data_IF_515627420897
#
_entry.id   IF_515627420897
#
_cell.length_a   1.000
_cell.length_b   1.000
_cell.length_c   1.000
_cell.angle_alpha   90.00
_cell.angle_beta   90.00
_cell.angle_gamma   90.00
#
_symmetry.space_group_name_H-M   'P 1'
#
loop_
_entity.id
_entity.type
_entity.pdbx_description
1 polymer ?
#
# COMPACT_ATOMS: atom_id res chain seq x y z
N UNK A 1 -1.34 -36.03 7.78
CA UNK A 1 -2.58 -34.64 8.86
C UNK A 1 -1.68 -33.48 8.45
N UNK A 2 -2.46 -33.12 7.18
CA UNK A 2 -1.82 -31.52 6.75
C UNK A 2 -2.48 -30.26 7.42
N UNK A 3 -1.48 -29.69 8.20
CA UNK A 3 -1.65 -28.30 8.55
C UNK A 3 -1.44 -27.46 7.39
N UNK A 4 -2.73 -26.89 7.02
CA UNK A 4 -2.55 -25.97 6.25
C UNK A 4 -2.43 -24.79 6.92
N UNK A 5 -1.54 -24.27 7.10
CA UNK A 5 -1.43 -22.73 7.69
C UNK A 5 -2.17 -21.81 6.76
N UNK A 6 -3.15 -21.70 6.60
CA UNK A 6 -4.17 -20.41 6.29
C UNK A 6 -3.27 -19.42 7.50
N UNK A 7 -3.12 -18.48 6.59
CA UNK A 7 -2.68 -17.10 7.28
C UNK A 7 -4.33 -16.87 7.88
N UNK A 8 -4.76 -17.59 9.11
CA UNK A 8 -5.77 -17.01 9.65
C UNK A 8 -5.44 -15.88 10.08
N UNK A 9 -6.22 -14.70 10.17
CA UNK A 9 -6.06 -13.45 11.06
C UNK A 9 -6.33 -14.00 12.02
N UNK A 10 -5.56 -13.77 12.76
CA UNK A 10 -4.97 -14.53 14.55
C UNK A 10 -5.60 -12.83 14.59
N UNK A 11 -6.82 -12.78 14.90
CA UNK A 11 -6.99 -11.39 15.48
C UNK A 11 -6.23 -10.98 16.94
N UNK A 12 -5.40 -10.54 16.53
CA UNK A 12 -4.45 -10.57 17.81
C UNK A 12 -5.18 -9.05 18.48
N UNK A 13 -6.04 -8.91 19.45
CA UNK A 13 -6.30 -7.89 19.92
C UNK A 13 -4.79 -7.12 19.83
N UNK A 14 -5.59 -5.71 19.00
CA UNK A 14 -4.65 -4.49 18.92
C UNK A 14 -4.05 -4.33 20.05
N UNK A 15 -2.42 -4.55 19.70
CA UNK A 15 -1.80 -4.06 20.86
C UNK A 15 -2.12 -2.36 21.17
N UNK A 16 -2.06 -2.22 22.18
CA UNK A 16 -2.71 -1.12 23.08
C UNK A 16 -1.35 -0.08 22.28
N UNK A 17 -1.42 1.06 21.58
CA UNK A 17 -0.42 1.70 20.49
C UNK A 17 0.07 1.21 19.71
N UNK A 18 -0.23 0.48 18.48
CA UNK A 18 -0.43 0.89 17.28
C UNK A 18 -1.00 1.42 15.92
N UNK A 19 -0.36 2.55 15.81
CA UNK A 19 -0.43 3.93 15.31
C UNK A 19 -0.76 3.43 13.84
N UNK A 20 -2.03 3.87 13.11
CA UNK A 20 -2.73 3.64 11.85
C UNK A 20 -2.37 4.61 11.01
N UNK A 21 -2.09 4.42 9.77
CA UNK A 21 -1.79 5.55 9.37
C UNK A 21 -3.09 6.37 9.06
N UNK A 22 -3.06 7.74 8.31
CA UNK A 22 -4.12 8.39 8.12
C UNK A 22 -4.67 8.89 6.63
N UNK A 23 -5.54 8.64 6.28
CA UNK A 23 -5.72 9.05 5.15
C UNK A 23 -7.00 10.08 5.44
N UNK A 24 -6.30 11.74 5.39
CA UNK A 24 -7.23 12.54 5.56
C UNK A 24 -7.73 13.28 4.77
N UNK A 25 -9.51 13.25 4.18
CA UNK A 25 -9.72 14.16 3.10
C UNK A 25 -9.58 15.89 3.34
N UNK A 26 -9.39 16.36 2.23
CA UNK A 26 -9.04 17.58 1.48
C UNK A 26 -10.50 18.07 1.13
N UNK A 27 -11.30 18.26 2.21
CA UNK A 27 -12.90 18.84 2.53
C UNK A 27 -13.01 19.95 1.49
N UNK A 28 -12.17 21.03 0.89
CA UNK A 28 -12.46 21.71 -0.18
C UNK A 28 -12.16 21.55 -1.54
N UNK A 29 -11.36 20.42 -2.05
CA UNK A 29 -11.28 19.88 -3.48
C UNK A 29 -12.86 18.79 -2.69
N UNK A 30 -12.94 17.93 -2.02
CA UNK A 30 -14.19 17.18 -2.58
C UNK A 30 -15.49 17.39 -2.54
N UNK A 31 -15.17 18.46 -1.52
CA UNK A 31 -17.14 19.26 -1.88
C UNK A 31 -16.88 19.86 -2.99
N UNK A 32 -15.94 20.86 -3.55
CA UNK A 32 -16.32 20.74 -5.32
C UNK A 32 -16.50 19.94 -6.01
N UNK A 33 -16.10 18.73 -6.01
CA UNK A 33 -16.56 17.32 -6.74
C UNK A 33 -17.74 16.87 -6.36
N UNK A 34 -18.13 17.55 -5.30
CA UNK A 34 -19.80 17.01 -5.15
C UNK A 34 -20.81 17.67 -5.91
N UNK A 35 -20.46 18.85 -5.50
CA UNK A 35 -21.76 20.10 -6.03
C UNK A 35 -21.61 20.73 -7.78
N UNK A 36 -20.54 19.60 -7.97
CA UNK A 36 -20.55 19.29 -9.60
C UNK A 36 -20.71 18.12 -9.86
N UNK A 37 -21.37 17.16 -9.21
CA UNK A 37 -21.36 15.52 -9.46
C UNK A 37 -21.37 14.85 -10.98
N UNK A 38 -22.02 15.55 -11.89
CA UNK A 38 -22.52 15.22 -13.37
C UNK A 38 -21.34 15.28 -13.94
N UNK A 39 -20.05 16.26 -13.96
CA UNK A 39 -19.08 16.32 -14.31
C UNK A 39 -17.82 16.07 -14.11
N UNK A 40 -18.29 15.61 -12.69
CA UNK A 40 -17.02 15.11 -11.84
C UNK A 40 -16.82 13.80 -11.75
N UNK A 41 -17.96 12.91 -11.69
CA UNK A 41 -18.25 11.51 -11.71
C UNK A 41 -16.98 10.42 -11.73
N UNK A 42 -16.45 10.84 -12.12
CA UNK A 42 -14.77 9.29 -12.65
C UNK A 42 -14.07 10.07 -11.17
N UNK A 43 -13.97 11.37 -10.89
CA UNK A 43 -12.91 11.23 -9.51
C UNK A 43 -13.51 11.50 -7.95
N UNK A 44 -14.64 11.85 -8.51
CA UNK A 44 -15.47 11.17 -6.86
C UNK A 44 -15.78 9.80 -6.80
N UNK A 45 -15.86 9.25 -7.59
CA UNK A 45 -16.31 7.55 -7.99
C UNK A 45 -14.49 7.20 -7.10
N UNK A 46 -13.41 7.67 -7.81
CA UNK A 46 -12.35 7.41 -7.18
C UNK A 46 -11.67 7.17 -5.95
N UNK A 47 -12.64 8.57 -5.06
CA UNK A 47 -11.72 9.35 -4.16
C UNK A 47 -12.52 7.91 -3.00
N UNK A 48 -14.02 7.81 -3.49
CA UNK A 48 -14.75 7.38 -2.72
C UNK A 48 -14.59 5.53 -2.48
N UNK A 49 -13.94 5.21 -4.24
CA UNK A 49 -13.35 3.52 -3.79
C UNK A 49 -12.22 3.63 -3.15
N UNK A 50 -11.26 4.82 -3.26
CA UNK A 50 -9.88 4.88 -2.19
C UNK A 50 -10.69 4.73 -1.04
N UNK A 51 -11.62 5.72 -0.52
CA UNK A 51 -11.95 5.48 0.82
C UNK A 51 -12.35 3.90 1.28
N UNK A 52 -13.24 3.53 0.44
CA UNK A 52 -14.08 2.46 0.78
C UNK A 52 -12.71 0.93 0.73
N UNK A 53 -11.69 1.66 -0.07
CA UNK A 53 -11.03 -0.06 -0.15
C UNK A 53 -9.65 0.74 0.81
N UNK A 54 -9.69 1.67 1.86
CA UNK A 54 -8.90 1.59 3.25
C UNK A 54 -9.26 0.67 3.87
N UNK A 55 -8.13 0.00 4.48
CA UNK A 55 -8.39 -1.48 5.42
C UNK A 55 -8.53 -0.75 7.16
N UNK A 56 -9.37 -0.55 7.39
CA UNK A 56 -9.99 -0.11 8.50
C UNK A 56 -8.70 -0.40 10.14
N UNK A 57 -8.34 -1.45 9.46
CA UNK A 57 -7.03 -2.31 10.41
C UNK A 57 -5.79 -1.64 10.64
N UNK A 58 -5.34 -0.72 9.78
CA UNK A 58 -4.22 -0.16 9.68
C UNK A 58 -4.35 0.97 8.72
N UNK A 59 -5.58 1.47 8.67
CA UNK A 59 -5.60 3.09 8.16
C UNK A 59 -6.93 3.52 8.95
N UNK A 60 -7.15 5.05 8.96
CA UNK A 60 -8.43 5.46 9.98
C UNK A 60 -8.32 6.90 8.34
N UNK A 61 -9.63 6.73 8.05
CA UNK A 61 -9.77 7.83 7.24
C UNK A 61 -10.62 8.97 8.33
N UNK A 62 -10.18 10.21 7.71
CA UNK A 62 -10.93 11.38 8.41
C UNK A 62 -11.43 12.01 7.18
N UNK A 63 -12.76 12.73 7.99
CA UNK A 63 -13.29 13.54 7.01
C UNK A 63 -14.26 14.65 7.27
N UNK A 64 -14.93 14.91 6.78
CA UNK A 64 -16.90 16.06 7.25
C UNK A 64 -17.47 14.75 7.75
N UNK A 65 -18.24 15.05 8.99
CA UNK A 65 -19.29 14.42 9.51
C UNK A 65 -20.14 14.94 8.92
N UNK A 66 -21.08 13.33 8.62
CA UNK A 66 -22.38 13.72 8.63
C UNK A 66 -23.15 14.96 8.44
N UNK A 67 -23.43 15.33 9.72
CA UNK A 67 -24.01 16.27 9.67
C UNK A 67 -23.74 18.07 9.00
N UNK A 68 -22.26 17.82 9.56
CA UNK A 68 -21.26 19.28 9.08
C UNK A 68 -21.30 19.35 7.74
N UNK A 69 -21.15 17.79 6.92
CA UNK A 69 -21.15 17.92 5.52
C UNK A 69 -22.50 18.17 4.90
N UNK A 70 -23.98 17.52 4.99
CA UNK A 70 -24.73 18.07 5.09
C UNK A 70 -25.66 19.42 4.89
N UNK A 71 -24.76 20.20 5.72
CA UNK A 71 -24.52 21.90 6.09
C UNK A 71 -24.11 23.12 4.72
N UNK A 72 -23.30 21.98 4.06
CA UNK A 72 -22.37 22.61 3.30
C UNK A 72 -23.32 23.61 2.38
N UNK A 73 -22.61 24.58 1.97
CA UNK A 73 -23.15 25.58 0.98
C UNK A 73 -22.10 26.01 -0.36
N UNK A 74 -22.22 26.16 -1.19
CA UNK A 74 -21.29 26.57 -2.40
C UNK A 74 -22.41 27.15 -3.17
N UNK A 75 -21.76 28.65 -3.24
CA UNK A 75 -22.42 29.75 -4.39
C UNK A 75 -24.06 29.90 -4.26
N UNK A 76 -24.20 29.31 -3.42
CA UNK A 76 -26.05 29.60 -2.41
C UNK A 76 -26.54 28.37 -2.81
N UNK A 77 -26.19 27.34 -3.28
CA UNK A 77 -26.70 25.93 -2.76
C UNK A 77 -26.31 25.48 -1.76
N UNK A 78 -27.14 24.60 -1.31
CA UNK A 78 -26.85 23.40 -0.53
C UNK A 78 -26.79 22.12 -0.90
N UNK A 79 -25.74 21.32 -0.03
CA UNK A 79 -24.99 20.52 -0.76
C UNK A 79 -26.15 18.71 -0.51
N UNK A 80 -27.43 19.43 0.36
CA UNK A 80 -28.28 18.14 0.38
C UNK A 80 -29.22 18.34 -1.18
N UNK A 81 -29.62 19.96 -1.30
CA UNK A 81 -30.28 20.01 -2.28
C UNK A 81 -29.77 19.57 -3.74
N UNK A 82 -27.98 19.39 -3.91
CA UNK A 82 -27.14 19.11 -5.22
C UNK A 82 -27.64 17.76 -5.35
N UNK A 83 -27.31 17.03 -4.50
CA UNK A 83 -26.73 15.46 -3.87
C UNK A 83 -28.46 15.00 -4.43
N UNK A 84 -29.51 15.05 -4.05
CA UNK A 84 -30.77 14.82 -4.27
C UNK A 84 -31.51 15.13 -5.18
N UNK A 85 -30.90 16.42 -5.78
CA UNK A 85 -31.72 16.71 -7.32
C UNK A 85 -31.83 15.69 -8.42
N UNK A 86 -33.08 15.93 -9.38
CA UNK A 86 -33.52 15.16 -9.92
C UNK A 86 -32.40 14.93 -11.15
N UNK A 87 -31.63 15.95 -11.40
CA UNK A 87 -30.43 16.33 -12.24
C UNK A 87 -29.33 15.06 -12.05
N UNK A 88 -29.41 14.74 -10.80
CA UNK A 88 -28.27 13.79 -10.24
C UNK A 88 -28.94 12.42 -9.98
N UNK A 89 -30.13 11.85 -10.68
CA UNK A 89 -30.47 10.69 -10.70
C UNK A 89 -29.68 9.66 -11.32
N UNK A 90 -28.62 9.90 -12.43
CA UNK A 90 -27.80 9.43 -13.05
C UNK A 90 -26.80 8.80 -11.97
N UNK A 91 -26.64 9.67 -11.07
CA UNK A 91 -25.61 8.99 -10.31
C UNK A 91 -25.83 8.94 -9.06
N UNK A 92 -27.10 8.16 -8.60
CA UNK A 92 -27.83 8.00 -7.41
C UNK A 92 -26.64 6.88 -6.60
N UNK A 93 -25.87 6.15 -7.46
CA UNK A 93 -25.51 4.73 -6.55
C UNK A 93 -24.24 5.65 -6.20
N UNK A 94 -23.45 6.49 -6.51
CA UNK A 94 -22.44 7.53 -5.98
C UNK A 94 -22.27 8.15 -5.19
N UNK A 95 -24.16 8.74 -4.72
CA UNK A 95 -24.35 9.07 -3.96
C UNK A 95 -24.86 8.25 -2.88
N UNK A 96 -25.35 6.94 -2.29
CA UNK A 96 -25.82 5.98 -1.92
C UNK A 96 -24.31 5.91 -1.05
N UNK A 97 -23.22 5.42 -2.13
CA UNK A 97 -21.70 4.99 -1.55
C UNK A 97 -21.31 6.07 -0.59
N UNK A 98 -21.31 7.28 -1.16
CA UNK A 98 -20.92 8.33 -0.41
C UNK A 98 -21.42 8.54 0.61
N UNK A 99 -22.81 8.90 1.17
CA UNK A 99 -23.40 8.49 2.15
C UNK A 99 -23.22 7.38 3.16
N UNK A 100 -23.27 6.18 2.88
CA UNK A 100 -22.28 5.23 3.65
C UNK A 100 -20.93 5.43 4.43
N UNK A 101 -20.19 6.16 3.27
CA UNK A 101 -18.79 6.56 3.72
C UNK A 101 -18.47 7.23 5.02
N UNK A 102 -19.74 8.49 4.37
CA UNK A 102 -19.37 9.84 5.33
C UNK A 102 -19.78 9.37 6.90
N UNK A 103 -21.05 8.58 7.07
CA UNK A 103 -21.53 7.83 8.47
C UNK A 103 -19.78 6.98 9.18
N UNK A 104 -19.03 6.67 8.29
CA UNK A 104 -18.15 5.65 8.97
C UNK A 104 -16.65 6.68 8.95
N UNK A 105 -16.56 8.19 9.00
CA UNK A 105 -15.31 8.80 8.52
C UNK A 105 -14.98 8.80 10.21
N UNK A 106 -13.82 8.95 10.64
CA UNK A 106 -13.56 9.54 12.03
C UNK A 106 -13.28 11.36 11.44
N UNK A 107 -14.04 11.94 12.37
CA UNK A 107 -14.20 13.54 12.48
C UNK A 107 -12.87 13.85 12.28
N UNK A 108 -12.91 15.33 11.29
CA UNK A 108 -11.92 16.53 11.68
C UNK A 108 -11.77 16.87 12.30
N UNK A 109 -10.48 17.39 12.99
CA UNK A 109 -10.61 18.46 14.72
C UNK A 109 -11.65 19.57 14.04
N UNK A 110 -11.97 20.18 15.26
CA UNK A 110 -12.87 21.15 15.37
C UNK A 110 -11.58 22.21 15.21
N UNK A 111 -11.96 23.02 14.03
CA UNK A 111 -10.75 24.03 13.63
C UNK A 111 -10.72 25.09 14.67
N UNK A 112 -9.39 25.60 15.68
CA UNK A 112 -9.21 26.40 16.20
C UNK A 112 -8.67 27.28 15.45
N UNK A 113 -9.55 28.15 15.06
CA UNK A 113 -9.36 29.56 14.27
C UNK A 113 -8.26 29.43 13.12
N UNK A 114 -8.08 28.76 12.75
CA UNK A 114 -6.76 28.26 11.67
C UNK A 114 -7.04 28.90 10.14
N UNK A 115 -6.55 29.76 9.20
CA UNK A 115 -7.12 29.60 7.93
C UNK A 115 -7.90 29.00 7.31
N UNK A 116 -9.50 29.41 7.00
CA UNK A 116 -10.26 28.47 6.44
C UNK A 116 -10.42 28.75 4.80
N UNK A 117 -9.27 29.11 4.06
CA UNK A 117 -8.98 29.41 3.06
C UNK A 117 -8.63 28.15 2.27
N UNK A 118 -7.62 27.76 2.85
CA UNK A 118 -6.40 26.07 2.97
C UNK A 118 -7.51 25.10 3.18
N UNK A 119 -8.15 24.99 4.02
CA UNK A 119 -9.03 24.41 4.70
C UNK A 119 -8.32 23.34 5.46
N UNK A 120 -9.09 22.57 6.49
CA UNK A 120 -8.78 21.84 7.95
C UNK A 120 -8.02 20.44 7.56
N UNK A 121 -8.39 19.69 6.24
CA UNK A 121 -7.86 18.09 6.14
C UNK A 121 -6.44 18.89 5.72
N UNK A 122 -5.91 19.70 5.19
CA UNK A 122 -4.50 20.16 4.36
C UNK A 122 -4.02 20.66 5.92
N UNK A 123 -4.60 21.91 6.96
CA UNK A 123 -3.96 21.83 8.09
C UNK A 123 -4.03 20.88 8.70
N UNK A 124 -4.37 19.99 8.81
CA UNK A 124 -4.12 18.72 9.97
C UNK A 124 -3.03 18.29 9.38
N UNK A 125 -3.22 17.65 8.17
CA UNK A 125 -1.37 17.16 6.96
C UNK A 125 -0.57 17.87 7.54
N UNK A 126 -0.70 19.11 7.01
CA UNK A 126 0.83 20.26 7.49
C UNK A 126 0.91 19.72 9.23
N UNK A 127 0.06 19.91 10.23
CA UNK A 127 0.42 19.94 11.30
C UNK A 127 1.36 18.81 11.70
N UNK A 128 0.54 17.36 10.99
CA UNK A 128 0.82 16.59 12.05
C UNK A 128 2.86 15.87 10.68
N UNK A 129 2.99 16.78 9.61
CA UNK A 129 3.69 16.25 8.74
C UNK A 129 4.47 14.96 8.63
N UNK A 130 3.69 14.29 8.48
CA UNK A 130 3.29 13.01 7.03
C UNK A 130 1.58 12.39 7.82
N UNK A 131 1.33 11.45 6.37
CA UNK A 131 -0.02 11.17 5.93
C UNK A 131 -0.12 10.83 4.68
N UNK A 132 -1.39 10.99 4.38
CA UNK A 132 -1.97 10.86 3.36
C UNK A 132 -3.12 11.60 2.71
N UNK A 133 -3.20 12.52 1.78
CA UNK A 133 -4.15 12.81 1.20
C UNK A 133 -5.44 12.39 0.57
N UNK A 134 -6.58 12.53 0.74
CA UNK A 134 -8.06 11.99 0.08
C UNK A 134 -8.18 12.89 -1.00
N UNK A 135 -7.82 13.30 -2.27
CA UNK A 135 -8.13 14.67 -3.07
C UNK A 135 -7.92 14.03 -4.40
N UNK A 136 -8.51 14.84 -4.91
CA UNK A 136 -8.09 14.44 -6.94
C UNK A 136 -7.29 15.24 -7.32
N UNK A 137 -7.02 16.69 -6.64
CA UNK A 137 -5.88 17.67 -7.19
C UNK A 137 -4.79 17.63 -6.15
N UNK A 138 -3.58 17.51 -6.68
CA UNK A 138 -2.37 17.35 -5.51
C UNK A 138 -2.31 18.85 -5.37
N UNK A 139 -2.21 19.18 -3.56
CA UNK A 139 -2.00 20.66 -3.29
C UNK A 139 -1.16 20.99 -4.42
N UNK A 140 -0.93 22.67 -4.29
CA UNK A 140 -0.01 23.28 -4.89
C UNK A 140 1.33 22.80 -4.44
N UNK A 141 2.55 22.54 -5.19
CA UNK A 141 3.68 22.53 -4.67
C UNK A 141 4.30 23.79 -3.92
N UNK A 142 4.33 23.41 -2.81
CA UNK A 142 4.58 24.31 -1.36
C UNK A 142 5.16 23.77 -0.77
N UNK A 143 5.85 24.84 0.14
CA UNK A 143 7.34 24.38 1.12
C UNK A 143 6.92 23.30 2.18
N UNK A 144 5.62 22.94 2.53
CA UNK A 144 5.16 22.76 3.39
C UNK A 144 4.86 21.02 2.87
N UNK A 145 5.32 20.80 1.60
CA UNK A 145 4.30 19.20 0.99
C UNK A 145 5.76 18.44 1.25
N UNK A 146 5.96 17.51 2.08
CA UNK A 146 6.88 16.13 1.92
C UNK A 146 6.87 15.10 1.43
N UNK A 147 7.13 14.93 0.12
CA UNK A 147 6.90 13.81 -0.48
C UNK A 147 8.05 12.55 -0.14
N UNK A 148 8.51 12.68 0.89
CA UNK A 148 9.21 11.18 2.04
C UNK A 148 8.37 11.29 2.70
N UNK A 149 7.11 11.75 3.18
CA UNK A 149 6.20 11.63 4.23
C UNK A 149 4.70 11.51 4.06
N UNK A 150 4.56 12.11 2.94
CA UNK A 150 3.19 12.53 2.64
C UNK A 150 2.73 11.88 0.95
N UNK A 151 1.64 11.79 0.95
CA UNK A 151 1.11 10.83 -0.17
C UNK A 151 -0.27 11.71 -0.58
N UNK A 152 -0.58 11.63 -1.61
CA UNK A 152 -2.04 12.04 -2.84
C UNK A 152 -2.61 10.56 -2.65
N UNK A 153 -3.73 10.16 -2.61
CA UNK A 153 -4.09 9.39 -2.55
C UNK A 153 -5.67 9.50 -3.32
N UNK A 154 -5.58 9.74 -5.07
CA UNK A 154 -7.25 10.11 -5.60
C UNK A 154 -7.62 8.62 -6.46
N UNK A 155 -6.84 7.50 -6.31
CA UNK A 155 -7.40 6.47 -6.34
C UNK A 155 -6.88 5.38 -5.51
N UNK A 156 -7.76 3.90 -5.35
CA UNK A 156 -7.08 2.84 -4.52
C UNK A 156 -5.80 2.16 -4.84
N UNK A 157 -5.00 2.42 -6.00
CA UNK A 157 -3.99 1.85 -6.52
C UNK A 157 -2.87 2.93 -5.51
N UNK A 158 -3.43 3.89 -5.00
CA UNK A 158 -1.89 4.76 -4.55
C UNK A 158 -2.08 4.63 -2.52
N UNK A 159 -3.43 3.83 -2.17
CA UNK A 159 -3.03 3.31 -0.61
C UNK A 159 -1.62 2.43 0.01
N UNK A 160 -1.60 1.29 -1.13
CA UNK A 160 0.08 1.41 -0.50
C UNK A 160 1.07 1.73 -0.72
N UNK A 161 1.38 2.71 -1.55
CA UNK A 161 1.96 3.19 -1.04
C UNK A 161 1.73 4.73 0.24
N UNK A 162 0.75 4.84 0.21
CA UNK A 162 -0.04 5.92 1.60
C UNK A 162 1.16 5.39 2.97
N UNK A 163 0.63 3.30 3.01
CA UNK A 163 0.82 2.80 3.96
C UNK A 163 2.42 2.73 4.21
N UNK A 164 3.13 2.27 3.05
CA UNK A 164 4.39 2.52 3.14
C UNK A 164 5.10 3.51 3.73
N UNK A 165 4.98 4.82 3.34
CA UNK A 165 5.46 6.19 3.89
C UNK A 165 4.97 6.21 4.93
N UNK A 166 3.51 5.81 5.87
CA UNK A 166 3.41 6.06 7.12
C UNK A 166 3.87 5.19 7.91
N UNK A 167 4.24 3.55 7.56
CA UNK A 167 5.08 2.80 8.03
C UNK A 167 6.50 3.40 8.21
N UNK A 168 7.16 3.74 7.58
CA UNK A 168 8.31 4.35 7.47
C UNK A 168 8.39 5.67 8.31
N UNK A 169 7.06 6.89 8.20
CA UNK A 169 7.43 7.80 9.08
C UNK A 169 7.17 7.56 10.70
N UNK A 170 6.31 7.02 10.56
CA UNK A 170 6.02 6.28 11.61
C UNK A 170 6.80 5.21 13.11
N UNK A 171 7.92 5.09 12.17
CA UNK A 171 9.04 4.21 12.64
C UNK A 171 8.24 2.76 13.32
N UNK A 172 7.32 1.85 12.36
CA UNK A 172 6.81 1.30 12.96
C UNK A 172 7.64 0.08 13.21
N UNK A 173 7.33 -1.23 14.47
CA UNK A 173 8.26 -1.50 14.73
C UNK A 173 8.37 -3.02 13.87
N UNK A 174 9.58 -3.41 14.12
CA UNK A 174 9.40 -5.07 13.19
C UNK A 174 8.25 -6.12 13.32
N UNK A 175 7.87 -6.20 14.51
CA UNK A 175 6.80 -6.84 15.25
C UNK A 175 5.70 -6.93 14.71
N UNK A 176 5.05 -5.89 14.26
CA UNK A 176 4.12 -5.21 13.31
C UNK A 176 4.40 -5.16 11.91
N UNK A 177 5.26 -5.44 10.91
CA UNK A 177 5.69 -5.54 9.94
C UNK A 177 4.47 -6.70 8.90
N UNK A 178 3.83 -7.93 9.49
CA UNK A 178 3.45 -8.65 8.72
C UNK A 178 1.81 -8.25 9.00
N UNK A 179 1.42 -7.38 10.09
CA UNK A 179 0.30 -7.24 10.15
C UNK A 179 0.05 -5.94 8.69
N UNK A 180 0.83 -4.78 8.59
CA UNK A 180 0.57 -3.88 7.14
C UNK A 180 1.08 -4.75 6.23
N UNK A 181 1.74 -5.54 6.04
CA UNK A 181 2.10 -6.44 4.96
C UNK A 181 1.05 -6.63 3.36
N UNK A 182 -0.16 -6.65 4.08
CA UNK A 182 -1.60 -7.10 3.04
C UNK A 182 -1.66 -4.98 2.33
N UNK A 183 -1.55 -4.58 3.14
CA UNK A 183 -1.95 -3.42 2.42
C UNK A 183 -0.89 -2.59 2.31
N UNK A 184 0.08 -3.23 2.51
CA UNK A 184 1.58 -2.55 1.60
C UNK A 184 1.79 -2.83 0.00
N UNK A 185 1.62 -4.23 -0.03
CA UNK A 185 2.44 -5.21 -0.86
C UNK A 185 1.33 -6.14 -1.15
N UNK A 186 0.00 -5.97 -1.63
CA UNK A 186 -1.34 -6.38 -2.45
C UNK A 186 -0.81 -7.46 -3.38
N UNK A 187 0.03 -7.35 -4.20
CA UNK A 187 0.57 -8.30 -5.30
C UNK A 187 1.49 -9.31 -4.51
N UNK A 188 2.04 -9.21 -3.48
CA UNK A 188 2.92 -10.31 -3.00
C UNK A 188 2.51 -11.44 -2.28
N UNK A 189 2.81 -12.70 -2.87
CA UNK A 189 2.04 -14.03 -1.63
C UNK A 189 3.52 -14.17 -0.70
N UNK A 190 3.72 -14.30 0.45
CA UNK A 190 4.50 -14.41 0.96
C UNK A 190 4.55 -16.16 1.58
N UNK A 191 5.74 -17.18 0.97
CA UNK A 191 5.39 -18.26 1.06
C UNK A 191 6.01 -18.17 3.13
N UNK A 192 7.07 -17.41 3.12
CA UNK A 192 7.91 -17.58 4.30
C UNK A 192 6.92 -16.25 5.29
N UNK A 193 6.67 -16.33 5.77
CA UNK A 193 6.38 -15.22 7.02
C UNK A 193 6.99 -14.14 6.91
N UNK A 194 6.11 -12.78 6.72
CA UNK A 194 6.91 -12.07 6.87
C UNK A 194 7.29 -11.61 8.95
N UNK A 195 6.92 -11.68 9.60
CA UNK A 195 7.44 -12.28 11.02
C UNK A 195 9.09 -13.02 11.10
N UNK A 196 9.60 -13.32 9.34
CA UNK A 196 10.88 -13.96 9.69
C UNK A 196 12.13 -12.82 9.30
N UNK A 197 11.16 -11.75 9.41
CA UNK A 197 12.26 -10.22 8.67
C UNK A 197 14.02 -10.09 9.53
N UNK A 198 13.66 -11.19 10.75
CA UNK A 198 14.78 -11.11 11.70
C UNK A 198 16.16 -12.37 10.57
N UNK A 199 15.44 -13.26 9.97
CA UNK A 199 16.54 -13.99 9.30
C UNK A 199 17.29 -13.36 8.40
N UNK A 200 17.02 -12.29 8.07
CA UNK A 200 17.73 -11.40 7.13
C UNK A 200 19.45 -10.61 7.97
N UNK A 201 19.48 -11.21 9.28
CA UNK A 201 20.31 -10.78 9.67
C UNK A 201 20.89 -9.93 9.54
N UNK A 202 20.31 -8.72 9.56
CA UNK A 202 20.70 -7.21 9.12
C UNK A 202 19.64 -6.21 10.45
N UNK A 203 20.38 -5.14 10.97
CA UNK A 203 19.62 -4.07 11.99
C UNK A 203 18.40 -4.20 11.44
N UNK A 204 16.83 -4.47 11.79
CA UNK A 204 15.67 -3.66 11.09
C UNK A 204 15.57 -2.23 11.03
N UNK A 205 15.77 -1.18 12.38
CA UNK A 205 16.13 -0.03 12.02
C UNK A 205 16.85 1.09 11.23
N UNK A 206 17.86 0.32 11.02
CA UNK A 206 18.56 0.93 9.89
C UNK A 206 18.28 0.42 8.39
N UNK A 207 18.01 -0.82 7.95
CA UNK A 207 17.35 -1.17 7.06
C UNK A 207 15.74 -1.20 6.87
N UNK A 208 14.71 -0.95 7.46
CA UNK A 208 13.63 -1.26 7.32
C UNK A 208 13.26 -0.13 5.74
N UNK A 209 13.81 0.81 5.24
CA UNK A 209 13.35 1.51 4.44
C UNK A 209 14.28 0.97 3.49
N UNK A 210 15.36 0.53 3.09
CA UNK A 210 15.94 -0.72 1.56
C UNK A 210 14.65 -1.89 1.73
N UNK A 211 14.21 -2.13 3.20
CA UNK A 211 13.10 -3.52 2.94
C UNK A 211 12.15 -3.70 2.59
N UNK A 212 11.58 -2.17 3.12
CA UNK A 212 10.25 -1.43 2.18
C UNK A 212 10.46 -1.25 0.67
N UNK A 213 11.54 -0.73 0.30
CA UNK A 213 11.81 -0.35 -1.26
C UNK A 213 11.98 -1.67 -2.20
N UNK A 214 12.49 -2.66 -1.77
CA UNK A 214 12.01 -3.71 -1.76
C UNK A 214 11.23 -4.42 -2.69
N UNK A 215 10.53 -4.37 -1.58
CA UNK A 215 9.18 -5.10 -1.70
C UNK A 215 7.96 -4.53 -2.18
N UNK A 216 8.09 -2.93 -2.44
CA UNK A 216 7.64 -2.14 -3.14
C UNK A 216 8.24 -2.40 -4.44
N UNK A 217 9.19 -2.45 -4.73
CA UNK A 217 9.30 -3.15 -6.44
C UNK A 217 9.06 -3.82 -6.95
N UNK A 218 9.28 -4.84 -5.51
CA UNK A 218 8.22 -6.55 -6.00
C UNK A 218 6.80 -6.61 -6.97
N UNK A 219 6.23 -5.51 -5.84
CA UNK A 219 4.93 -5.48 -5.94
C UNK A 219 4.26 -4.53 -6.84
N UNK A 220 4.97 -3.74 -7.33
CA UNK A 220 4.50 -2.51 -8.19
C UNK A 220 5.00 -3.00 -9.53
N UNK A 221 6.35 -3.35 -9.74
CA UNK A 221 6.77 -3.34 -11.30
C UNK A 221 6.75 -4.95 -11.68
N UNK A 222 7.38 -5.87 -10.77
CA UNK A 222 8.02 -6.88 -11.20
C UNK A 222 6.72 -7.95 -12.05
N UNK A 223 5.80 -7.87 -12.21
CA UNK A 223 5.04 -8.59 -12.74
C UNK A 223 5.08 -8.32 -14.07
N UNK A 224 5.48 -6.93 -14.90
CA UNK A 224 5.70 -6.52 -16.16
C UNK A 224 7.26 -6.58 -16.13
N UNK A 225 8.22 -6.02 -16.02
CA UNK A 225 10.04 -6.41 -15.43
C UNK A 225 10.57 -7.69 -15.88
N UNK A 226 9.36 -8.60 -15.47
CA UNK A 226 9.84 -10.03 -15.35
C UNK A 226 9.37 -10.67 -16.40
N UNK A 227 8.60 -10.01 -17.62
CA UNK A 227 7.95 -10.70 -18.63
C UNK A 227 9.58 -10.37 -19.54
N UNK A 228 10.41 -9.79 -19.64
CA UNK A 228 11.37 -10.31 -20.22
C UNK A 228 12.31 -12.26 -20.06
N UNK A 229 13.21 -12.41 -20.60
CA UNK A 229 14.02 -14.24 -20.49
C UNK A 229 15.49 -13.40 -20.70
N UNK A 230 15.87 -12.10 -20.77
CA UNK A 230 17.16 -11.58 -20.30
C UNK A 230 17.07 -11.07 -18.61
N UNK A 231 18.14 -11.46 -18.45
CA UNK A 231 18.55 -11.57 -16.67
C UNK A 231 18.86 -9.54 -17.05
N UNK A 232 19.91 -9.38 -17.71
CA UNK A 232 20.58 -8.17 -17.57
C UNK A 232 19.26 -6.64 -18.10
N UNK A 233 18.16 -7.10 -19.18
CA UNK A 233 17.16 -6.28 -18.79
C UNK A 233 16.53 -5.94 -17.54
N UNK A 234 15.99 -7.26 -17.13
CA UNK A 234 15.52 -7.31 -15.15
C UNK A 234 16.24 -6.58 -14.43
N UNK A 235 17.41 -6.60 -14.61
CA UNK A 235 18.50 -6.18 -13.64
C UNK A 235 18.61 -4.46 -13.61
N UNK A 236 18.56 -3.94 -14.68
CA UNK A 236 18.64 -2.68 -15.35
C UNK A 236 17.19 -2.09 -15.09
N UNK A 237 15.82 -2.73 -14.94
CA UNK A 237 14.81 -2.17 -14.51
C UNK A 237 14.35 -1.94 -13.53
N UNK A 238 14.94 -3.15 -12.49
CA UNK A 238 14.73 -2.70 -11.27
C UNK A 238 15.91 -2.16 -10.72
N UNK A 239 17.40 -1.82 -11.38
CA UNK A 239 18.07 -0.75 -10.68
C UNK A 239 17.52 1.30 -11.15
N UNK A 240 16.79 0.96 -12.09
CA UNK A 240 16.28 2.17 -12.94
C UNK A 240 15.10 2.72 -11.95
N UNK A 241 14.34 1.69 -10.65
CA UNK A 241 13.73 2.23 -9.69
C UNK A 241 14.43 2.09 -8.12
N UNK A 242 15.92 2.05 -8.24
CA UNK A 242 16.80 2.21 -7.04
C UNK A 242 16.95 1.33 -5.90
N UNK A 243 16.52 -0.21 -6.92
CA UNK A 243 16.82 -1.89 -6.20
C UNK A 243 17.70 -2.19 -7.00
N UNK A 244 18.25 -3.16 -6.31
CA UNK A 244 19.51 -3.88 -6.48
C UNK A 244 18.83 -5.61 -6.53
N UNK A 245 18.91 -5.99 -7.73
CA UNK A 245 18.60 -7.92 -7.96
C UNK A 245 19.32 -8.38 -8.17
N UNK A 246 19.55 -9.45 -8.10
CA UNK A 246 20.31 -10.53 -9.41
C UNK A 246 19.88 -11.96 -9.26
N UNK A 247 19.56 -12.66 -10.27
CA UNK A 247 20.18 -13.89 -10.14
C UNK A 247 21.11 -14.98 -9.21
N UNK A 248 20.78 -16.03 -9.06
CA UNK A 248 21.88 -16.97 -8.69
C UNK A 248 23.21 -16.52 -9.67
N UNK A 249 24.90 -16.71 -9.30
CA UNK A 249 25.90 -16.83 -9.84
C UNK A 249 26.07 -18.26 -10.65
N UNK A 250 26.01 -18.23 -12.02
CA UNK A 250 26.47 -18.91 -12.38
C UNK A 250 27.33 -20.50 -11.86
N UNK A 251 28.47 -19.77 -11.41
CA UNK A 251 29.11 -21.26 -10.04
C UNK A 251 27.82 -21.87 -9.23
N UNK A 252 26.66 -21.40 -8.56
CA UNK A 252 25.68 -21.65 -8.12
C UNK A 252 24.56 -22.49 -8.48
N UNK A 253 24.24 -21.60 -9.63
CA UNK A 253 22.78 -22.23 -10.88
C UNK A 253 23.67 -24.02 -11.07
N UNK A 254 25.40 -24.36 -11.04
CA UNK A 254 25.68 -25.49 -11.44
C UNK A 254 26.10 -26.32 -10.07
N UNK A 255 25.74 -26.00 -8.88
CA UNK A 255 25.58 -26.89 -7.23
C UNK A 255 24.25 -27.52 -7.37
N UNK A 256 23.89 -28.45 -7.56
CA UNK A 256 22.90 -28.60 -7.13
C UNK A 256 22.47 -28.96 -5.96
N UNK A 257 23.25 -29.08 -4.71
CA UNK A 257 22.71 -28.60 -3.40
C UNK A 257 22.24 -27.32 -2.87
N UNK A 258 23.28 -26.25 -3.80
CA UNK A 258 23.09 -25.12 -3.26
C UNK A 258 21.53 -24.57 -4.15
N UNK A 259 21.52 -25.12 -5.42
CA UNK A 259 19.83 -24.56 -5.64
C UNK A 259 18.84 -25.20 -5.15
N UNK A 260 19.42 -26.75 -4.40
CA UNK A 260 18.05 -26.98 -3.64
C UNK A 260 17.67 -26.18 -2.27
N UNK A 261 18.58 -25.36 -2.30
CA UNK A 261 18.48 -24.40 -0.72
C UNK A 261 17.66 -23.47 -1.32
N UNK A 262 17.24 -23.11 -2.63
CA UNK A 262 16.15 -21.91 -3.03
C UNK A 262 14.83 -22.39 -3.59
N UNK A 263 14.86 -23.90 -3.08
CA UNK A 263 13.55 -24.60 -3.82
C UNK A 263 12.49 -24.29 -2.56
N UNK A 264 11.39 -23.69 -2.79
CA UNK A 264 9.92 -23.86 -1.80
C UNK A 264 8.94 -24.92 -2.83
N UNK A 265 8.12 -25.05 -1.19
CA UNK A 265 7.01 -26.26 -2.44
C UNK A 265 5.69 -25.47 -1.30
N UNK A 266 4.72 -25.29 -2.68
CA UNK A 266 3.63 -24.74 -2.94
C UNK A 266 2.82 -25.66 -3.58
N UNK A 267 1.47 -26.10 -3.19
CA UNK A 267 0.90 -27.08 -3.18
C UNK A 267 1.37 -28.57 -3.73
N UNK A 268 2.74 -28.91 -3.13
CA UNK A 268 3.74 -30.13 -3.41
C UNK A 268 4.49 -29.09 -4.29
N UNK A 269 3.98 -28.44 -5.56
CA UNK A 269 4.94 -28.43 -6.59
C UNK A 269 6.23 -27.77 -6.05
N UNK A 270 7.38 -27.68 -6.57
CA UNK A 270 8.71 -27.35 -6.31
C UNK A 270 9.20 -26.23 -7.02
N UNK A 271 8.82 -24.73 -6.30
CA UNK A 271 9.11 -23.83 -7.28
C UNK A 271 10.66 -23.23 -6.57
N UNK A 272 11.73 -23.05 -7.99
CA UNK A 272 13.11 -22.62 -7.47
C UNK A 272 13.21 -20.78 -6.96
N UNK A 273 13.15 -20.03 -6.28
CA UNK A 273 13.59 -18.77 -6.19
C UNK A 273 14.86 -18.36 -6.33
N UNK A 274 15.55 -18.59 -7.63
CA UNK A 274 16.91 -18.13 -7.58
C UNK A 274 16.92 -16.46 -8.13
N UNK A 275 16.08 -15.73 -7.94
CA UNK A 275 16.40 -14.48 -7.62
C UNK A 275 16.05 -13.76 -6.54
N UNK A 276 17.46 -13.00 -5.83
CA UNK A 276 17.28 -12.43 -4.88
C UNK A 276 18.10 -10.81 -5.22
N UNK A 277 17.13 -10.21 -3.69
CA UNK A 277 17.84 -8.70 -3.69
C UNK A 277 18.57 -8.65 -2.47
N UNK A 278 19.40 -7.71 -2.35
CA UNK A 278 20.51 -8.17 -1.47
C UNK A 278 20.83 -6.26 -0.52
N UNK A 279 20.42 -6.72 1.02
CA UNK A 279 19.82 -5.39 1.76
C UNK A 279 21.70 -4.76 1.95
N UNK A 280 22.34 -5.85 2.04
CA UNK A 280 23.78 -5.62 1.84
C UNK A 280 24.52 -6.22 1.24
N UNK A 281 25.99 -5.78 1.03
CA UNK A 281 26.90 -6.88 0.11
C UNK A 281 27.16 -8.32 1.00
N UNK A 282 26.60 -8.60 2.58
CA UNK A 282 27.24 -10.21 3.05
C UNK A 282 25.56 -10.65 3.26
N UNK A 283 24.75 -9.70 4.22
CA UNK A 283 23.64 -10.30 4.56
C UNK A 283 22.19 -9.68 3.50
N UNK A 284 21.39 -9.80 4.36
CA UNK A 284 19.90 -9.45 4.11
C UNK A 284 19.45 -10.03 2.34
N UNK A 285 19.38 -11.46 2.43
CA UNK A 285 18.65 -12.10 1.02
C UNK A 285 17.60 -12.36 0.94
N UNK A 286 16.63 -11.67 0.34
CA UNK A 286 15.24 -12.09 0.29
C UNK A 286 15.27 -12.55 -1.58
N UNK A 287 14.83 -13.76 -1.54
CA UNK A 287 14.56 -15.04 -2.37
C UNK A 287 13.28 -14.73 -2.90
N UNK A 288 13.33 -14.57 -4.53
CA UNK A 288 11.82 -14.58 -4.81
C UNK A 288 12.15 -14.85 -6.35
N UNK A 289 10.14 -15.38 -6.55
CA UNK A 289 10.02 -16.04 -7.88
C UNK A 289 8.93 -15.08 -8.28
N UNK A 290 9.25 -14.24 -9.16
CA UNK A 290 8.31 -13.35 -10.30
C UNK A 290 7.88 -13.77 -11.49
N UNK A 291 8.21 -15.06 -12.22
CA UNK A 291 7.82 -15.18 -13.77
C UNK A 291 6.72 -15.74 -13.78
N UNK A 292 6.09 -15.65 -14.82
CA UNK A 292 4.37 -15.59 -15.06
C UNK A 292 4.54 -17.16 -15.27
N UNK A 293 5.65 -17.94 -15.77
CA UNK A 293 5.35 -19.74 -16.45
C UNK A 293 5.45 -20.40 -14.97
N UNK A 294 4.47 -20.27 -14.25
CA UNK A 294 4.64 -21.14 -12.65
C UNK A 294 3.53 -22.28 -12.79
N UNK A 295 3.42 -23.43 -12.36
CA UNK A 295 2.40 -24.86 -12.26
C UNK A 295 1.34 -23.96 -11.86
N UNK A 296 0.14 -25.08 -12.28
CA UNK A 296 -1.03 -24.36 -12.32
C UNK A 296 -1.64 -24.55 -10.27
N UNK A 297 -1.23 -25.47 -10.02
CA UNK A 297 -1.40 -25.83 -8.62
C UNK A 297 -0.80 -24.71 -7.41
N UNK A 298 0.42 -24.18 -7.95
CA UNK A 298 0.82 -22.85 -7.60
C UNK A 298 0.50 -21.56 -8.03
N UNK A 299 -0.48 -21.17 -8.60
CA UNK A 299 -1.13 -20.24 -9.56
C UNK A 299 -2.84 -20.15 -8.46
N UNK A 300 -3.61 -21.74 -8.69
CA UNK A 300 -4.22 -21.65 -7.45
C UNK A 300 -4.19 -21.18 -6.29
N UNK A 301 -3.18 -21.44 -5.17
CA UNK A 301 -2.26 -20.79 -3.85
C UNK A 301 -2.44 -19.55 -4.44
N UNK A 302 -1.43 -18.59 -5.39
CA UNK A 302 -0.90 -17.37 -5.51
C UNK A 302 -1.53 -16.60 -6.37
N UNK A 303 -2.77 -16.86 -6.98
CA UNK A 303 -3.01 -16.15 -8.24
C UNK A 303 -1.81 -15.66 -9.24
N UNK A 304 -1.51 -14.04 -9.39
CA UNK A 304 -0.91 -13.86 -10.23
C UNK A 304 0.31 -13.11 -9.27
N UNK A 305 0.07 -13.20 -8.16
CA UNK A 305 1.01 -12.32 -7.05
C UNK A 305 2.54 -12.70 -7.25
N UNK A 306 3.47 -11.79 -6.80
CA UNK A 306 5.29 -12.45 -6.72
C UNK A 306 5.48 -12.71 -5.77
N UNK A 307 5.88 -14.14 -5.64
CA UNK A 307 6.25 -15.27 -4.71
C UNK A 307 7.54 -14.61 -3.87
N UNK A 308 7.19 -14.44 -2.49
CA UNK A 308 8.34 -14.21 -1.55
C UNK A 308 8.76 -15.85 -1.24
N UNK A 309 10.23 -16.20 -1.56
CA UNK A 309 9.55 -17.52 -1.03
C UNK A 309 10.95 -17.68 0.33
N UNK A 310 11.71 -16.88 0.40
CA UNK A 310 12.58 -17.37 1.34
C UNK A 310 13.78 -15.52 1.78
N UNK A 311 13.44 -15.77 3.12
CA UNK A 311 14.05 -14.49 3.76
C UNK A 311 15.49 -15.57 4.66
N UNK A 312 16.56 -14.61 4.39
CA UNK A 312 17.71 -15.40 4.72
C UNK A 312 19.61 -14.28 5.03
N UNK A 313 19.86 -14.50 6.19
CA UNK A 313 21.46 -13.36 6.18
C UNK A 313 21.96 -13.80 4.85
N UNK A 314 22.40 -15.65 4.84
CA UNK A 314 22.50 -15.79 3.91
C UNK A 314 22.85 -17.00 3.78
N UNK A 315 22.10 -18.05 2.76
CA UNK A 315 22.70 -19.59 2.12
C UNK A 315 24.04 -19.78 1.95
N UNK A 316 24.03 -21.13 2.91
CA UNK A 316 25.24 -21.31 3.17
C UNK A 316 26.25 -22.12 2.03
N UNK A 317 25.89 -22.86 0.81
CA UNK A 317 26.20 -23.63 -0.22
C UNK A 317 26.23 -22.88 -1.76
#
# INVERSE_FOLDING_TARGET
>A
MASSIKCRSIFASLPKKMQKAKLILDEIDFSRLVFDIQKNQRDLDSLISAAESADPEIMDVIGIQDEKFYSLELDGKNINEELFSDANSGSRDLVVRLQILISKWNSLPESGTSDTAEGIGISVLKSDGSGALLASVHPDPSDWWDDARMHLVSAPSHLPTAIRKHFIAAKIEQKHFAFFCNGMFPNLYFHESPDKLKNLGVPYTEHVRSIIDYFSYLNDFASDHFDSDEDHVIIANAGSKGVTISPESPKTRKNGDAMEERDIKINGEKLRCEWHAKITNTCGRIHFYARKGRPENVKIETGTKVIIGILADHLTL
#
